data_IF_776724747451
#
_entry.id   IF_776724747451
#
_cell.length_a   1.000
_cell.length_b   1.000
_cell.length_c   1.000
_cell.angle_alpha   90.00
_cell.angle_beta   90.00
_cell.angle_gamma   90.00
#
_symmetry.space_group_name_H-M   'P 1'
#
loop_
_entity.id
_entity.type
_entity.pdbx_description
1 polymer ?
#
# COMPACT_ATOMS: atom_id res chain seq x y z
N UNK A 1 -17.33 19.38 -0.11
CA UNK A 1 -16.97 17.95 0.12
C UNK A 1 -16.04 18.02 0.34
N UNK A 2 -15.07 18.60 1.25
CA UNK A 2 -13.62 19.06 0.97
C UNK A 2 -13.24 17.37 1.32
N UNK A 3 -12.03 17.10 -0.12
CA UNK A 3 -11.08 16.15 0.23
C UNK A 3 -10.06 16.67 1.50
N UNK A 4 -10.20 16.92 2.41
CA UNK A 4 -9.30 16.31 3.77
C UNK A 4 -8.21 15.19 3.91
N UNK A 5 -7.27 15.30 2.52
CA UNK A 5 -6.50 14.43 2.76
C UNK A 5 -5.38 14.67 4.22
N UNK A 6 -5.77 13.59 4.53
CA UNK A 6 -5.08 13.83 6.19
C UNK A 6 -3.72 13.74 6.01
N UNK A 7 -2.71 14.70 5.97
CA UNK A 7 -1.30 14.08 5.68
C UNK A 7 -0.63 13.14 6.98
N UNK A 8 -1.30 13.44 8.17
CA UNK A 8 -1.02 12.55 9.42
C UNK A 8 -1.55 11.40 9.07
N UNK A 9 -2.63 10.98 8.84
CA UNK A 9 -3.09 9.27 7.83
C UNK A 9 -2.31 9.16 7.20
N UNK A 10 -1.88 9.96 6.50
CA UNK A 10 -0.75 9.08 5.62
C UNK A 10 0.08 8.68 5.96
N UNK A 11 1.02 9.26 6.88
CA UNK A 11 2.31 9.05 7.70
C UNK A 11 1.78 7.73 8.08
N UNK A 12 0.91 7.66 9.37
CA UNK A 12 0.63 6.60 9.61
C UNK A 12 0.21 5.12 9.27
N UNK A 13 -0.51 5.55 8.04
CA UNK A 13 -0.89 4.49 7.09
C UNK A 13 0.35 4.03 5.81
N UNK A 14 1.14 5.16 5.77
CA UNK A 14 2.86 4.45 5.03
C UNK A 14 3.53 3.96 6.09
N UNK A 15 3.76 4.17 7.22
CA UNK A 15 4.19 3.58 7.91
C UNK A 15 3.54 2.01 8.78
N UNK A 16 2.26 2.02 8.77
CA UNK A 16 2.07 0.35 8.96
C UNK A 16 1.81 -0.56 7.36
N UNK A 17 1.77 -0.30 6.39
CA UNK A 17 1.58 -0.33 4.70
C UNK A 17 3.31 -1.30 4.74
N UNK A 18 4.26 -0.57 5.42
CA UNK A 18 5.63 -0.48 4.81
C UNK A 18 5.88 -1.80 5.94
N UNK A 19 5.53 -1.75 7.24
CA UNK A 19 5.68 -2.89 8.74
C UNK A 19 5.07 -3.77 8.20
N UNK A 20 3.89 -3.59 7.89
CA UNK A 20 3.02 -5.05 6.78
C UNK A 20 3.48 -5.55 5.73
N UNK A 21 3.44 -4.79 5.17
CA UNK A 21 4.96 -5.39 3.27
C UNK A 21 5.69 -5.68 4.03
N UNK A 22 7.14 -5.07 4.70
CA UNK A 22 8.22 -5.37 4.56
C UNK A 22 8.76 -4.17 3.17
N UNK A 23 7.73 -3.50 2.42
CA UNK A 23 8.21 -3.27 1.57
C UNK A 23 8.23 -1.10 1.45
N UNK A 24 9.11 -0.41 1.28
CA UNK A 24 9.01 1.08 1.33
C UNK A 24 8.17 2.01 0.45
N UNK A 25 6.69 2.19 0.25
CA UNK A 25 5.94 3.16 -0.35
C UNK A 25 7.32 4.27 -1.31
N UNK A 26 8.34 4.95 -0.63
CA UNK A 26 9.15 5.61 -0.57
C UNK A 26 8.63 7.21 -0.45
N UNK A 27 8.96 8.23 -1.28
CA UNK A 27 8.84 10.04 -0.73
C UNK A 27 7.65 10.27 -1.17
N UNK A 28 6.70 9.58 -2.08
CA UNK A 28 5.17 9.85 -2.59
C UNK A 28 4.50 8.68 -2.68
N UNK A 29 3.34 8.99 -1.56
CA UNK A 29 2.83 7.93 -1.55
C UNK A 29 1.77 7.55 -2.14
N UNK A 30 1.18 7.96 -3.40
CA UNK A 30 0.03 7.74 -4.54
C UNK A 30 1.30 7.13 -5.30
N UNK A 31 2.45 7.73 -5.89
CA UNK A 31 3.44 7.15 -6.86
C UNK A 31 3.54 6.07 -6.21
N UNK A 32 4.27 5.28 -4.92
CA UNK A 32 4.63 3.86 -4.69
C UNK A 32 3.31 3.16 -4.26
N UNK A 33 2.62 3.61 -4.22
CA UNK A 33 0.70 2.49 -4.95
C UNK A 33 0.71 2.48 -5.70
N UNK A 34 1.30 3.30 -7.17
CA UNK A 34 0.32 3.33 -7.93
C UNK A 34 0.82 2.01 -9.00
N UNK A 35 2.16 1.75 -8.41
CA UNK A 35 2.29 0.12 -9.15
C UNK A 35 1.08 -1.04 -9.03
N UNK A 36 0.66 -0.76 -7.71
CA UNK A 36 -0.32 -1.54 -6.99
C UNK A 36 0.13 -2.86 -6.63
N UNK A 37 1.57 -3.19 -6.73
CA UNK A 37 2.51 -4.34 -6.17
C UNK A 37 2.27 -4.23 -4.30
N UNK A 38 2.92 -3.21 -3.75
CA UNK A 38 2.69 -2.78 -2.66
C UNK A 38 1.17 -3.21 -2.00
N UNK A 39 -0.18 -2.69 -2.43
CA UNK A 39 -1.45 -2.72 -2.21
C UNK A 39 -1.73 -4.29 -2.80
N UNK A 40 -1.25 -5.10 -3.58
CA UNK A 40 -1.47 -6.62 -3.86
C UNK A 40 -0.75 -7.27 -2.88
N UNK A 41 0.44 -6.77 -2.09
CA UNK A 41 1.35 -7.54 -0.75
C UNK A 41 0.48 -7.38 0.21
N UNK A 42 -0.06 -5.82 0.51
CA UNK A 42 -0.71 -6.07 1.78
C UNK A 42 -2.28 -6.76 2.15
N UNK A 43 -2.64 -7.18 0.77
CA UNK A 43 -4.38 -7.43 0.78
C UNK A 43 -3.62 -9.12 1.44
N UNK A 44 -2.27 -9.59 0.49
CA UNK A 44 -2.12 -11.02 0.42
C UNK A 44 -1.47 -10.96 1.72
N UNK A 45 -0.85 -10.39 2.85
CA UNK A 45 -0.31 -10.37 3.96
C UNK A 45 -1.78 -10.33 5.16
N UNK A 46 -2.84 -9.66 5.13
CA UNK A 46 -4.04 -9.43 5.28
C UNK A 46 -4.53 -10.60 5.79
N UNK A 47 -4.89 -11.27 4.27
CA UNK A 47 -5.57 -12.48 4.16
C UNK A 47 -5.08 -13.19 2.90
N UNK A 48 -4.54 -14.11 3.36
CA UNK A 48 -3.53 -15.38 2.41
C UNK A 48 -4.16 -15.96 1.53
N UNK A 49 -3.87 -15.48 0.16
CA UNK A 49 -4.75 -15.71 -1.06
C UNK A 49 -5.80 -15.23 -1.70
N UNK A 50 -6.40 -13.74 -0.91
CA UNK A 50 -6.45 -12.57 -1.62
C UNK A 50 -6.41 -12.42 -2.92
N UNK A 51 -5.03 -11.79 -3.50
CA UNK A 51 -4.41 -12.17 -4.70
C UNK A 51 -4.07 -13.16 -5.56
N UNK A 52 -4.77 -13.48 -5.64
CA UNK A 52 -4.20 -14.93 -6.83
C UNK A 52 -3.14 -15.05 -8.26
N UNK A 53 -1.99 -14.29 -7.39
CA UNK A 53 -0.43 -14.54 -8.79
C UNK A 53 -1.16 -12.55 -9.28
N UNK A 54 -0.15 -12.03 -8.81
CA UNK A 54 0.38 -10.71 -9.58
C UNK A 54 0.59 -11.26 -11.17
N UNK A 55 0.11 -10.48 -12.42
CA UNK A 55 0.18 -11.29 -13.43
C UNK A 55 1.50 -10.84 -14.33
N UNK A 56 2.60 -11.47 -14.00
CA UNK A 56 3.72 -11.85 -14.44
C UNK A 56 3.03 -11.93 -16.29
N UNK A 57 2.88 -10.91 -16.91
CA UNK A 57 2.76 -10.87 -18.39
C UNK A 57 3.83 -9.71 -18.69
#
# INVERSE_FOLDING_TARGET
>A
IASKYDHQAEEDLRNWIEEVTGMSIGTSFQLGLKDGIILCELINKLQPGSVKKENES
#
